data_IF_886351670301
#
_entry.id   IF_886351670301
#
_cell.length_a   1.000
_cell.length_b   1.000
_cell.length_c   1.000
_cell.angle_alpha   90.00
_cell.angle_beta   90.00
_cell.angle_gamma   90.00
#
_symmetry.space_group_name_H-M   'P 1'
#
loop_
_entity.id
_entity.type
_entity.pdbx_description
1 polymer ?
#
# COMPACT_ATOMS: atom_id res chain seq x y z
N UNK A 1 -9.20 -12.70 -7.99
CA UNK A 1 -8.71 -12.04 -6.90
C UNK A 1 -7.64 -11.02 -7.96
N UNK A 2 -8.19 -9.68 -8.08
CA UNK A 2 -7.29 -8.37 -8.44
C UNK A 2 -6.51 -7.78 -7.51
N UNK A 3 -4.79 -7.54 -7.52
CA UNK A 3 -4.21 -6.63 -7.08
C UNK A 3 -3.91 -5.24 -7.38
N UNK A 4 -4.10 -4.08 -6.73
CA UNK A 4 -3.90 -2.80 -6.81
C UNK A 4 -2.31 -3.04 -6.21
N UNK A 5 -1.22 -2.76 -7.11
CA UNK A 5 0.21 -2.12 -6.37
C UNK A 5 0.76 -0.67 -6.68
N UNK A 6 0.86 -0.42 -5.69
CA UNK A 6 1.89 1.18 -5.59
C UNK A 6 2.68 1.20 -4.76
N UNK A 7 3.63 1.94 -5.09
CA UNK A 7 4.93 2.77 -4.09
C UNK A 7 5.14 3.88 -4.04
N UNK A 8 6.29 4.28 -3.14
CA UNK A 8 6.73 5.87 -3.39
C UNK A 8 5.65 7.05 -3.82
N UNK A 9 4.82 6.93 -3.15
CA UNK A 9 3.60 7.57 -3.07
C UNK A 9 3.98 9.07 -2.15
N UNK A 10 4.96 9.16 -1.26
CA UNK A 10 5.50 10.25 -0.62
C UNK A 10 4.22 11.14 -0.62
N UNK A 11 3.60 10.79 0.22
CA UNK A 11 2.43 11.66 0.57
C UNK A 11 1.40 11.96 -0.25
N UNK A 12 1.58 12.04 -1.84
CA UNK A 12 0.62 12.41 -2.89
C UNK A 12 -0.22 11.12 -3.27
N UNK A 13 -1.29 11.34 -3.14
CA UNK A 13 -2.53 10.82 -3.98
C UNK A 13 -2.78 11.21 -5.27
N UNK A 14 -2.58 10.35 -6.34
CA UNK A 14 -3.00 11.01 -7.43
C UNK A 14 -4.96 10.69 -7.35
N UNK A 15 -5.20 11.72 -7.96
CA UNK A 15 -7.16 11.89 -8.35
C UNK A 15 -6.91 10.71 -8.97
N UNK A 16 -6.10 9.79 -10.42
CA UNK A 16 -6.21 8.77 -10.92
C UNK A 16 -6.59 7.49 -10.50
N UNK A 17 -5.93 7.09 -9.25
CA UNK A 17 -6.35 6.15 -8.55
C UNK A 17 -7.64 5.18 -8.14
N UNK A 18 -8.68 6.02 -7.89
CA UNK A 18 -10.11 5.32 -7.53
C UNK A 18 -10.40 4.71 -9.07
N UNK A 19 -10.18 5.28 -10.06
CA UNK A 19 -10.55 4.63 -11.61
C UNK A 19 -9.42 3.69 -11.78
N UNK A 20 -8.36 3.58 -11.71
CA UNK A 20 -7.14 2.44 -11.87
C UNK A 20 -7.58 1.12 -10.75
N UNK A 21 -7.47 1.61 -9.63
CA UNK A 21 -8.30 0.91 -8.92
C UNK A 21 -9.34 0.43 -8.67
N UNK A 22 -10.22 0.72 -9.78
CA UNK A 22 -11.92 -0.07 -9.50
C UNK A 22 -12.01 -1.46 -9.53
N UNK A 23 -12.60 -2.04 -8.60
CA UNK A 23 -12.77 -3.33 -8.60
C UNK A 23 -11.50 -4.16 -8.58
N UNK A 24 -10.19 -3.94 -7.66
CA UNK A 24 -9.16 -4.80 -6.94
C UNK A 24 -10.21 -5.12 -5.67
N UNK A 25 -9.60 -6.31 -5.56
CA UNK A 25 -10.13 -6.64 -4.34
C UNK A 25 -8.91 -6.50 -3.09
N UNK A 26 -7.39 -5.75 -3.11
CA UNK A 26 -6.96 -5.83 -2.19
C UNK A 26 -5.66 -4.77 -2.71
N UNK A 27 -5.09 -3.68 -2.51
CA UNK A 27 -4.01 -2.91 -2.44
C UNK A 27 -3.29 -3.22 -1.73
N UNK A 28 -2.01 -3.18 -2.21
CA UNK A 28 0.10 -3.46 -1.74
C UNK A 28 0.48 -2.43 -2.19
N UNK A 29 0.78 -1.68 -0.89
CA UNK A 29 1.80 -0.37 -0.64
C UNK A 29 2.80 -1.18 -0.70
N UNK A 30 3.69 -0.61 -1.30
CA UNK A 30 5.26 -1.15 -1.00
C UNK A 30 5.91 -0.12 -0.45
N UNK A 31 5.74 0.83 0.58
CA UNK A 31 6.13 1.05 1.12
C UNK A 31 6.52 2.74 0.60
N UNK A 32 7.79 3.47 0.83
CA UNK A 32 7.39 4.85 0.61
C UNK A 32 6.62 5.77 0.42
N UNK A 33 5.43 5.30 1.83
CA UNK A 33 4.11 5.84 1.17
C UNK A 33 4.57 8.02 2.06
N UNK A 34 5.68 8.12 3.09
CA UNK A 34 5.29 9.66 3.47
C UNK A 34 4.63 10.01 4.27
N UNK A 35 4.23 11.29 4.55
CA UNK A 35 3.35 12.00 5.36
C UNK A 35 1.90 12.25 4.64
N UNK A 36 1.11 11.98 5.09
CA UNK A 36 -0.42 12.46 4.38
C UNK A 36 -1.25 11.42 4.73
N UNK A 37 -2.43 11.19 4.39
CA UNK A 37 -3.88 10.20 4.63
C UNK A 37 -3.21 9.02 3.43
N UNK A 38 -2.81 8.71 2.43
CA UNK A 38 -2.33 7.97 1.22
C UNK A 38 -3.24 6.80 1.86
N UNK A 39 -2.91 6.03 2.62
CA UNK A 39 -3.40 5.01 3.00
C UNK A 39 -4.76 4.82 3.84
N UNK A 40 -4.98 6.30 4.02
CA UNK A 40 -6.78 5.98 4.73
C UNK A 40 -7.43 6.41 3.08
N UNK A 41 -7.04 6.68 1.95
CA UNK A 41 -7.64 7.40 0.86
C UNK A 41 -7.88 6.12 0.06
N UNK A 42 -6.61 5.34 -0.14
CA UNK A 42 -6.43 3.98 -0.66
C UNK A 42 -7.27 2.81 0.41
N UNK A 43 -7.29 3.16 1.72
CA UNK A 43 -8.45 2.03 1.99
C UNK A 43 -9.90 2.51 1.94
N UNK A 44 -9.90 3.47 1.40
CA UNK A 44 -11.42 3.84 0.86
C UNK A 44 -11.73 2.99 -0.61
N UNK A 45 -11.12 2.77 -0.86
CA UNK A 45 -11.30 2.52 -2.72
C UNK A 45 -11.28 0.30 -2.61
N UNK A 46 -10.02 -0.32 -1.25
CA UNK A 46 -9.96 -1.58 -1.30
C UNK A 46 -9.14 -1.59 0.31
N UNK A 47 -8.89 -2.43 0.82
CA UNK A 47 -8.18 -3.04 1.78
C UNK A 47 -6.86 -3.28 1.37
N UNK A 48 -6.32 -2.58 2.09
CA UNK A 48 -4.60 -2.16 2.29
C UNK A 48 -3.79 -2.85 3.27
N UNK A 49 -2.91 -3.24 2.40
CA UNK A 49 -2.11 -4.28 3.08
C UNK A 49 -0.65 -3.01 2.95
N UNK A 50 0.34 -2.78 3.84
CA UNK A 50 1.16 -1.71 3.40
C UNK A 50 2.32 -2.37 4.21
N UNK A 51 3.83 -2.23 3.78
CA UNK A 51 5.10 -2.14 3.93
C UNK A 51 5.87 -0.48 4.67
N UNK A 52 6.47 -0.42 5.10
CA UNK A 52 7.48 0.88 5.56
C UNK A 52 8.57 0.98 4.55
N UNK A 53 8.44 2.22 3.45
CA UNK A 53 10.02 2.40 3.04
C UNK A 53 10.99 2.87 3.49
N UNK A 54 12.10 3.41 2.81
CA UNK A 54 13.63 4.23 3.55
C UNK A 54 12.64 5.39 3.99
N UNK A 55 11.78 6.34 3.67
CA UNK A 55 11.50 7.82 4.35
C UNK A 55 9.77 7.46 5.22
N UNK A 56 9.65 6.19 5.55
CA UNK A 56 8.79 6.06 6.25
C UNK A 56 9.16 5.59 8.04
N UNK A 57 10.24 7.00 8.66
CA UNK A 57 10.65 6.66 9.97
C UNK A 57 9.93 7.19 10.75
N UNK A 58 8.89 7.51 10.79
CA UNK A 58 7.83 8.53 11.25
C UNK A 58 6.73 7.90 11.36
N UNK A 59 5.78 8.01 12.53
CA UNK A 59 4.02 7.82 12.94
C UNK A 59 3.23 8.44 11.86
N UNK A 60 2.72 7.87 11.38
CA UNK A 60 2.01 6.09 11.68
C UNK A 60 3.10 5.52 10.99
N UNK A 61 3.49 5.65 9.79
CA UNK A 61 4.13 4.78 8.97
C UNK A 61 5.34 4.10 9.11
N UNK A 62 6.24 4.52 10.21
CA UNK A 62 7.02 3.69 10.96
C UNK A 62 6.61 2.53 12.03
N UNK A 63 5.46 2.80 11.81
CA UNK A 63 4.62 1.03 12.87
C UNK A 63 4.28 0.30 11.75
N UNK A 64 4.48 0.08 10.23
CA UNK A 64 4.51 -0.81 9.53
C UNK A 64 5.64 -1.78 9.38
N UNK A 65 5.40 -2.89 9.41
CA UNK A 65 6.24 -3.66 9.18
C UNK A 65 7.35 -3.24 7.76
N UNK A 66 9.04 -3.75 7.76
CA UNK A 66 9.66 -3.51 6.84
C UNK A 66 9.46 -4.60 5.74
N UNK A 67 9.33 -5.97 5.92
CA UNK A 67 8.75 -7.12 5.08
C UNK A 67 7.59 -7.86 5.55
N UNK A 68 6.89 -7.96 5.03
CA UNK A 68 5.78 -9.25 5.35
C UNK A 68 5.69 -10.45 4.32
N UNK A 69 5.27 -11.31 4.61
CA UNK A 69 4.74 -12.67 3.51
C UNK A 69 3.40 -12.88 3.92
N UNK A 70 2.39 -13.00 2.92
CA UNK A 70 1.04 -13.23 2.43
C UNK A 70 0.59 -14.26 1.96
N UNK A 71 -0.23 -15.33 2.17
CA UNK A 71 -0.51 -16.41 1.35
C UNK A 71 -2.08 -15.32 1.11
N UNK A 72 -2.49 -15.82 0.08
CA UNK A 72 -3.45 -15.25 -0.74
C UNK A 72 -3.93 -16.63 -2.00
N UNK A 73 -4.73 -17.47 -2.90
CA UNK A 73 -5.56 -18.33 -3.23
C UNK A 73 -4.50 -18.65 -4.74
N UNK A 74 -3.63 -17.45 -5.03
CA UNK A 74 -2.96 -17.56 -6.20
C UNK A 74 -1.18 -18.24 -5.70
N UNK A 75 -0.85 -18.36 -4.58
CA UNK A 75 0.67 -18.54 -3.95
C UNK A 75 0.79 -17.06 -2.52
N UNK A 76 2.22 -17.40 -2.31
CA UNK A 76 2.76 -16.69 -1.60
C UNK A 76 3.24 -15.02 -2.15
N UNK A 77 3.17 -14.35 -1.37
CA UNK A 77 3.12 -12.83 -1.74
C UNK A 77 4.47 -11.74 -1.14
N UNK A 78 4.97 -11.85 -1.23
CA UNK A 78 6.77 -11.19 -0.16
C UNK A 78 6.35 -9.56 -0.66
N UNK A 79 6.83 -8.78 0.29
CA UNK A 79 6.92 -7.51 -0.06
C UNK A 79 7.72 -6.62 0.94
N UNK A 80 8.37 -6.44 0.06
CA UNK A 80 9.76 -5.59 0.54
C UNK A 80 10.10 -4.07 -0.48
N UNK A 81 10.37 -3.13 0.15
CA UNK A 81 10.63 -1.90 -0.12
C UNK A 81 12.06 -2.38 -1.00
#
# INVERSE_FOLDING_TARGET
>A
MFFGIISDTHGFFDSALPELFAGVDEILHAGDIGKGMVLEKLGAIAPVVAIRGNIDEKLPTRSLPDKLEIEREGGPIFLTH
#
